data_IF_482707692427
#
_entry.id   IF_482707692427
#
_cell.length_a   1.000
_cell.length_b   1.000
_cell.length_c   1.000
_cell.angle_alpha   90.00
_cell.angle_beta   90.00
_cell.angle_gamma   90.00
#
_symmetry.space_group_name_H-M   'P 1'
#
loop_
_entity.id
_entity.type
_entity.pdbx_description
1 polymer ?
#
# COMPACT_ATOMS: atom_id res chain seq x y z
N UNK A 1 -5.60 26.45 17.34
CA UNK A 1 -4.62 25.84 17.55
C UNK A 1 -4.84 24.59 17.88
N UNK A 2 -5.14 24.54 19.49
CA UNK A 2 -5.54 23.08 20.15
C UNK A 2 -6.28 22.02 19.39
N UNK A 3 -7.71 22.56 18.67
CA UNK A 3 -8.72 21.98 17.51
C UNK A 3 -7.82 21.10 16.98
N UNK A 4 -6.60 21.99 15.85
CA UNK A 4 -6.78 20.97 14.73
C UNK A 4 -4.98 20.50 15.02
N UNK A 5 -4.41 20.64 16.17
CA UNK A 5 -3.11 19.68 16.82
C UNK A 5 -3.87 18.26 17.19
N UNK A 6 -5.37 18.21 17.80
CA UNK A 6 -6.06 17.26 18.51
C UNK A 6 -6.40 15.95 17.32
N UNK A 7 -7.02 17.06 15.81
CA UNK A 7 -7.27 16.50 14.97
C UNK A 7 -6.59 15.91 14.33
N UNK A 8 -5.39 15.93 14.23
CA UNK A 8 -3.95 15.55 13.53
C UNK A 8 -3.35 14.22 14.31
N UNK A 9 -3.67 14.41 15.99
CA UNK A 9 -3.19 13.14 16.07
C UNK A 9 -3.93 11.65 16.47
N UNK A 10 -5.39 12.39 16.37
CA UNK A 10 -6.76 11.81 16.16
C UNK A 10 -6.46 10.55 14.72
N UNK A 11 -6.64 11.99 13.84
CA UNK A 11 -6.21 10.97 12.24
C UNK A 11 -5.79 9.92 12.38
N UNK A 12 -3.74 10.70 12.95
CA UNK A 12 -2.66 9.59 12.66
C UNK A 12 -3.38 8.29 13.98
N UNK A 13 -3.71 8.38 15.14
CA UNK A 13 -4.87 7.41 15.83
C UNK A 13 -5.23 6.62 15.32
N UNK A 14 -6.28 6.96 14.48
CA UNK A 14 -7.00 6.03 13.49
C UNK A 14 -6.61 5.64 12.47
N UNK A 15 -5.63 6.26 11.79
CA UNK A 15 -4.64 5.37 10.63
C UNK A 15 -4.09 4.30 11.44
N UNK A 16 -3.50 4.43 12.81
CA UNK A 16 -3.02 3.25 13.49
C UNK A 16 -3.97 2.22 13.47
N UNK A 17 -5.08 2.25 13.77
CA UNK A 17 -6.33 1.50 14.18
C UNK A 17 -6.48 0.67 12.89
N UNK A 18 -6.55 1.44 11.20
CA UNK A 18 -6.73 0.86 9.98
C UNK A 18 -5.51 0.01 10.08
N UNK A 19 -4.56 0.12 10.30
CA UNK A 19 -3.51 -1.25 10.54
C UNK A 19 -3.32 -1.77 11.10
N UNK A 20 -4.28 -2.65 11.76
CA UNK A 20 -4.19 -3.74 12.83
C UNK A 20 -4.90 -4.87 11.42
N UNK A 21 -6.01 -4.61 10.71
CA UNK A 21 -6.15 -5.06 10.00
C UNK A 21 -5.99 -6.18 8.95
N UNK A 22 -4.86 -5.56 8.45
CA UNK A 22 -3.74 -6.17 7.81
C UNK A 22 -2.96 -6.75 8.80
N UNK A 23 -2.62 -6.74 9.93
CA UNK A 23 -2.13 -7.89 10.66
C UNK A 23 -3.42 -9.21 11.11
N UNK A 24 -4.38 -9.00 10.94
CA UNK A 24 -5.11 -9.56 10.91
C UNK A 24 -5.71 -10.80 9.71
N UNK A 25 -5.10 -10.39 8.50
CA UNK A 25 -5.40 -10.85 7.41
C UNK A 25 -4.31 -11.93 7.10
N UNK A 26 -3.22 -12.26 8.12
CA UNK A 26 -2.32 -13.45 8.52
C UNK A 26 -2.29 -14.11 9.28
N UNK A 27 -3.42 -14.07 9.74
CA UNK A 27 -4.31 -15.14 11.09
C UNK A 27 -5.46 -15.69 10.84
N UNK A 28 -4.95 -16.98 9.75
CA UNK A 28 -5.66 -18.47 9.67
C UNK A 28 -7.31 -18.64 9.40
N UNK A 29 -7.45 -19.42 8.08
CA UNK A 29 -8.39 -20.84 7.81
C UNK A 29 -9.56 -20.77 8.02
N UNK A 30 -10.75 -20.81 7.60
CA UNK A 30 -11.62 -22.09 7.74
C UNK A 30 -12.38 -22.12 5.99
N UNK A 31 -12.62 -23.42 5.96
CA UNK A 31 -13.61 -23.59 4.71
C UNK A 31 -14.85 -24.04 5.07
N UNK A 32 -16.10 -24.21 3.84
CA UNK A 32 -17.18 -24.36 3.97
C UNK A 32 -18.59 -23.73 2.62
N UNK A 33 -18.47 -24.82 1.97
CA UNK A 33 -19.73 -25.42 1.41
C UNK A 33 -20.34 -24.80 0.38
N UNK A 34 -21.55 -25.18 -0.17
CA UNK A 34 -21.96 -26.83 -0.92
C UNK A 34 -21.79 -26.92 -2.08
N UNK A 35 -21.33 -28.13 -2.83
CA UNK A 35 -22.19 -28.80 -3.95
C UNK A 35 -22.67 -28.15 -5.53
N UNK A 36 -21.75 -28.40 -6.36
CA UNK A 36 -22.39 -29.27 -7.44
C UNK A 36 -21.08 -30.44 -8.09
N UNK A 37 -21.12 -31.28 -8.21
CA UNK A 37 -20.48 -32.78 -8.42
C UNK A 37 -19.92 -32.61 -9.49
N UNK A 38 -19.26 -31.82 -9.88
CA UNK A 38 -18.07 -31.27 -11.28
C UNK A 38 -16.77 -32.62 -10.35
N UNK A 39 -16.88 -33.39 -11.38
CA UNK A 39 -15.01 -34.28 -11.37
C UNK A 39 -13.65 -33.28 -10.80
N UNK A 40 -14.11 -32.15 -12.07
CA UNK A 40 -13.12 -31.44 -11.56
C UNK A 40 -13.27 -30.22 -10.55
N UNK A 41 -13.57 -30.07 -9.86
CA UNK A 41 -14.22 -29.46 -8.05
C UNK A 41 -13.29 -30.34 -7.64
N UNK A 42 -13.62 -32.02 -7.27
CA UNK A 42 -12.79 -32.74 -6.35
C UNK A 42 -11.43 -32.86 -6.52
N UNK A 43 -10.69 -32.74 -7.46
CA UNK A 43 -9.31 -32.50 -7.47
C UNK A 43 -8.74 -30.87 -7.25
N UNK A 44 -9.81 -29.87 -7.51
CA UNK A 44 -9.30 -28.31 -6.98
C UNK A 44 -9.85 -28.40 -5.36
N UNK A 45 -10.41 -28.68 -4.91
CA UNK A 45 -10.34 -29.05 -3.55
C UNK A 45 -10.10 -30.07 -2.36
N UNK A 46 -9.67 -31.26 -3.00
CA UNK A 46 -8.45 -31.55 -2.62
C UNK A 46 -7.11 -31.16 -3.09
N UNK A 47 -6.68 -30.55 -3.79
CA UNK A 47 -5.55 -29.01 -4.59
C UNK A 47 -5.59 -28.10 -3.42
N UNK A 48 -7.03 -27.70 -2.76
CA UNK A 48 -6.60 -26.49 -1.82
C UNK A 48 -6.11 -26.18 -0.84
N UNK A 49 -6.18 -27.58 0.15
CA UNK A 49 -5.18 -27.69 1.30
C UNK A 49 -3.87 -27.63 0.72
N UNK A 50 -3.52 -28.50 -0.85
CA UNK A 50 -2.59 -28.41 -1.39
C UNK A 50 -2.23 -27.15 -2.22
N UNK A 51 -2.89 -25.94 -1.98
CA UNK A 51 -2.80 -24.80 -2.54
C UNK A 51 -1.95 -24.01 -1.72
N UNK A 52 -2.60 -24.10 -0.42
CA UNK A 52 -1.78 -23.51 1.16
C UNK A 52 -0.76 -24.65 1.26
N UNK A 53 -0.40 -25.82 0.75
CA UNK A 53 0.38 -26.67 0.93
C UNK A 53 1.38 -26.99 -0.08
N UNK A 54 1.14 -26.10 -1.41
CA UNK A 54 1.72 -26.16 -2.92
C UNK A 54 2.38 -24.53 -2.30
N UNK A 55 1.60 -23.79 -1.28
CA UNK A 55 2.85 -22.83 -0.86
C UNK A 55 3.61 -22.95 -0.67
N UNK A 56 4.02 -24.56 -0.25
CA UNK A 56 5.50 -25.03 0.44
C UNK A 56 6.01 -26.34 -0.40
N UNK A 57 6.09 -26.80 -1.31
CA UNK A 57 7.03 -27.65 -2.19
C UNK A 57 8.33 -27.13 -3.21
N UNK A 58 9.14 -26.81 -2.95
CA UNK A 58 10.49 -27.04 -2.94
C UNK A 58 11.24 -25.59 -2.66
N UNK A 59 11.19 -24.54 -2.27
CA UNK A 59 11.76 -23.68 -1.64
C UNK A 59 11.59 -22.85 -0.93
N UNK A 60 12.15 -23.21 0.58
CA UNK A 60 12.49 -22.45 1.69
C UNK A 60 12.99 -21.23 1.10
N UNK A 61 12.50 -19.89 1.20
CA UNK A 61 12.97 -18.80 0.97
C UNK A 61 13.05 -17.86 -0.16
N UNK A 62 11.92 -18.06 -1.44
CA UNK A 62 11.84 -16.63 -2.13
C UNK A 62 10.40 -16.48 -2.62
N UNK A 63 9.23 -17.14 -2.53
CA UNK A 63 7.82 -16.67 -2.50
C UNK A 63 7.50 -16.08 -1.01
N UNK A 64 8.23 -16.64 -0.04
CA UNK A 64 7.60 -16.05 1.46
C UNK A 64 8.55 -14.75 1.55
N UNK A 65 9.75 -14.72 1.53
CA UNK A 65 10.47 -13.47 1.36
C UNK A 65 10.33 -12.09 0.99
N UNK A 66 9.68 -12.43 -0.85
CA UNK A 66 9.07 -11.88 -1.69
C UNK A 66 7.91 -11.01 -1.03
N UNK A 67 7.14 -11.78 -0.55
CA UNK A 67 5.51 -11.89 0.14
C UNK A 67 5.81 -10.59 1.14
N UNK A 68 6.56 -11.23 2.32
CA UNK A 68 6.98 -10.54 3.31
C UNK A 68 7.33 -8.93 3.22
N UNK A 69 8.37 -8.91 2.14
CA UNK A 69 9.18 -8.02 1.40
C UNK A 69 8.21 -6.72 0.92
N UNK A 70 7.22 -7.44 0.30
CA UNK A 70 6.54 -6.26 -0.69
C UNK A 70 5.17 -6.01 0.19
N UNK A 71 4.56 -6.77 1.37
CA UNK A 71 3.99 -6.15 3.08
C UNK A 71 4.95 -5.10 3.19
N UNK A 72 6.05 -4.88 3.92
CA UNK A 72 6.82 -4.09 4.33
C UNK A 72 7.36 -2.73 3.31
N UNK A 73 7.38 -3.40 2.14
CA UNK A 73 7.28 -2.28 0.63
C UNK A 73 6.18 -1.70 0.79
N UNK A 74 4.80 -1.80 0.97
CA UNK A 74 3.68 -1.95 1.27
C UNK A 74 3.42 -0.76 2.12
N UNK A 75 3.20 -1.20 3.40
CA UNK A 75 3.18 -0.54 4.28
C UNK A 75 4.15 0.73 4.76
N UNK A 76 5.68 0.62 4.19
CA UNK A 76 6.43 1.88 4.45
C UNK A 76 5.71 2.77 3.34
N UNK A 77 5.50 2.58 2.01
CA UNK A 77 4.88 3.69 0.94
C UNK A 77 3.58 4.25 1.60
N UNK A 78 2.88 3.35 2.25
CA UNK A 78 1.70 3.86 2.84
C UNK A 78 1.94 5.09 3.50
N UNK A 79 2.46 4.69 4.52
CA UNK A 79 3.55 5.85 5.78
C UNK A 79 3.94 6.57 4.99
N UNK A 80 4.29 6.92 3.70
CA UNK A 80 4.88 7.76 3.41
C UNK A 80 4.15 8.42 2.54
N UNK A 81 2.77 7.70 2.10
CA UNK A 81 2.13 8.95 1.30
C UNK A 81 1.00 9.75 2.04
N UNK A 82 1.05 9.12 3.72
CA UNK A 82 0.44 10.07 4.59
C UNK A 82 1.42 11.47 4.84
N UNK A 83 2.77 10.88 4.91
CA UNK A 83 3.99 11.74 5.45
C UNK A 83 3.45 13.25 4.27
N UNK A 84 3.75 12.81 3.48
CA UNK A 84 3.57 13.43 1.81
C UNK A 84 2.48 14.60 1.43
N UNK A 85 1.17 13.76 2.17
CA UNK A 85 0.18 14.38 2.34
C UNK A 85 0.08 15.88 3.78
N UNK A 86 0.96 15.07 4.94
CA UNK A 86 0.57 16.18 6.10
C UNK A 86 1.86 16.93 5.48
N UNK A 87 2.80 17.12 4.73
CA UNK A 87 4.24 18.25 4.20
C UNK A 87 3.13 19.34 3.60
N UNK A 88 2.32 18.37 2.32
CA UNK A 88 1.36 19.02 1.49
C UNK A 88 0.49 20.28 2.39
N UNK A 89 -0.47 19.51 3.00
CA UNK A 89 -1.01 20.64 3.98
C UNK A 89 -0.33 21.78 5.00
N UNK A 90 1.28 21.25 5.58
CA UNK A 90 1.73 22.02 6.29
C UNK A 90 2.32 23.21 5.54
N UNK A 91 2.94 23.15 3.82
CA UNK A 91 3.59 23.82 3.02
C UNK A 91 2.16 24.99 2.73
N UNK A 92 0.91 24.21 2.43
CA UNK A 92 -0.44 25.12 2.23
C UNK A 92 -0.60 26.12 2.97
N UNK A 93 -0.69 25.62 4.26
CA UNK A 93 -0.59 26.42 5.28
C UNK A 93 0.13 27.78 5.62
N UNK A 94 1.21 27.22 5.15
CA UNK A 94 2.47 28.17 4.85
C UNK A 94 2.85 29.25 4.15
N UNK A 95 2.08 28.96 2.95
CA UNK A 95 1.64 29.66 1.98
C UNK A 95 0.35 30.66 2.33
N UNK A 96 -0.96 29.99 2.92
CA UNK A 96 -1.88 31.11 2.78
C UNK A 96 -1.58 31.95 4.20
N UNK A 97 -0.52 31.72 5.06
CA UNK A 97 -0.27 32.50 6.34
C UNK A 97 1.04 33.11 6.01
N UNK A 98 1.26 33.51 4.83
CA UNK A 98 2.40 34.08 4.48
C UNK A 98 2.54 35.49 4.38
N UNK A 99 0.57 36.10 4.75
CA UNK A 99 0.40 37.48 4.24
C UNK A 99 1.49 38.44 4.26
N UNK A 100 2.12 38.34 2.80
CA UNK A 100 2.90 39.15 1.73
C UNK A 100 4.46 39.17 2.01
N UNK A 101 5.08 38.45 2.68
CA UNK A 101 6.28 37.83 3.28
C UNK A 101 6.53 36.96 1.95
N UNK A 102 7.71 37.85 0.88
CA UNK A 102 8.25 36.91 0.15
C UNK A 102 8.79 35.84 -0.01
N UNK A 103 9.88 35.64 1.29
CA UNK A 103 10.32 34.46 1.64
C UNK A 103 9.58 33.53 1.72
N UNK A 104 8.54 33.83 2.88
CA UNK A 104 7.96 32.62 3.18
C UNK A 104 7.03 31.87 2.33
N UNK A 105 6.42 32.67 1.23
CA UNK A 105 5.66 32.33 0.15
C UNK A 105 6.62 31.81 -0.67
N UNK A 106 7.85 31.84 -1.32
CA UNK A 106 9.20 31.30 -1.99
C UNK A 106 9.34 29.81 -1.32
N UNK A 107 9.48 29.97 0.00
CA UNK A 107 9.61 28.76 0.64
C UNK A 107 8.76 27.93 0.45
N UNK A 108 7.49 28.04 0.81
CA UNK A 108 5.93 27.16 0.70
C UNK A 108 6.05 26.81 -0.55
N UNK A 109 6.49 27.44 -1.79
CA UNK A 109 5.77 27.20 -2.90
C UNK A 109 6.93 26.37 -3.20
N UNK A 110 8.64 26.36 -2.69
CA UNK A 110 9.42 25.42 -3.28
C UNK A 110 8.89 23.94 -2.73
N UNK A 111 8.50 23.86 -1.27
CA UNK A 111 7.86 22.59 -0.65
C UNK A 111 7.04 22.45 -1.22
N UNK A 112 6.18 22.82 -1.71
CA UNK A 112 4.50 22.24 -2.38
C UNK A 112 4.97 21.88 -3.91
N UNK A 113 6.07 21.93 -4.46
CA UNK A 113 7.10 21.56 -5.69
C UNK A 113 7.40 20.19 -5.47
N UNK A 114 8.30 20.43 -3.94
CA UNK A 114 8.83 19.15 -3.99
C UNK A 114 8.13 18.25 -3.93
N UNK A 115 6.73 18.56 -2.46
CA UNK A 115 6.14 17.45 -2.65
C UNK A 115 5.18 16.84 -3.54
N UNK A 116 5.00 17.92 -4.22
CA UNK A 116 4.24 17.03 -5.86
C UNK A 116 4.60 16.41 -6.70
N UNK A 117 6.29 16.56 -7.02
CA UNK A 117 6.93 15.92 -7.57
C UNK A 117 7.57 14.63 -6.76
N UNK A 118 7.47 14.69 -5.68
CA UNK A 118 7.85 13.14 -4.98
C UNK A 118 6.44 12.47 -4.99
N UNK A 119 5.34 13.20 -5.13
CA UNK A 119 4.22 11.78 -5.39
C UNK A 119 3.99 11.20 -6.67
N UNK A 120 4.34 12.32 -7.79
CA UNK A 120 4.49 11.76 -9.20
C UNK A 120 4.73 10.96 -9.31
N UNK A 121 6.46 10.99 -8.67
CA UNK A 121 7.35 9.77 -9.04
C UNK A 121 6.25 8.61 -8.36
N UNK A 122 6.09 8.38 -7.10
CA UNK A 122 5.61 7.24 -6.38
C UNK A 122 4.46 6.67 -7.47
N UNK A 123 3.86 7.53 -7.95
CA UNK A 123 2.50 6.77 -8.92
C UNK A 123 3.05 6.32 -10.14
N UNK A 124 4.04 7.08 -10.55
CA UNK A 124 4.74 6.81 -11.83
C UNK A 124 5.36 5.20 -11.41
N UNK A 125 6.49 4.91 -10.51
CA UNK A 125 6.65 3.83 -9.95
C UNK A 125 5.90 3.19 -10.08
N UNK A 126 4.71 2.78 -9.73
CA UNK A 126 3.36 2.23 -9.34
C UNK A 126 3.13 1.78 -11.06
N UNK A 127 2.72 2.66 -12.05
CA UNK A 127 2.29 2.74 -13.23
C UNK A 127 3.31 1.49 -14.06
N UNK A 128 4.58 2.17 -13.76
CA UNK A 128 5.93 1.45 -14.86
C UNK A 128 5.78 -0.46 -14.34
N UNK A 129 5.71 -0.39 -13.27
CA UNK A 129 5.81 -1.91 -12.30
C UNK A 129 4.53 -2.34 -12.91
N UNK A 130 3.51 -2.11 -12.83
CA UNK A 130 2.11 -3.11 -13.23
C UNK A 130 2.00 -2.65 -14.60
N UNK A 131 2.79 -2.33 -15.56
CA UNK A 131 3.10 -1.99 -17.01
C UNK A 131 3.74 -3.26 -17.36
N UNK A 132 4.58 -3.77 -16.65
CA UNK A 132 6.02 -4.59 -16.52
C UNK A 132 5.53 -6.03 -16.57
N UNK A 133 4.67 -5.96 -15.48
CA UNK A 133 4.07 -7.34 -15.12
C UNK A 133 3.49 -7.77 -16.09
N UNK A 134 2.24 -6.78 -16.55
CA UNK A 134 0.77 -7.20 -17.15
C UNK A 134 1.22 -7.44 -19.24
N UNK A 135 2.42 -6.77 -19.06
CA UNK A 135 3.02 -7.33 -20.43
C UNK A 135 3.71 -8.65 -20.56
N UNK A 136 4.49 -9.30 -19.47
CA UNK A 136 4.98 -10.16 -19.14
C UNK A 136 4.36 -11.08 -19.17
N UNK A 137 3.03 -11.53 -18.66
CA UNK A 137 1.85 -11.98 -18.46
C UNK A 137 1.09 -12.31 -19.60
N UNK A 138 1.21 -11.02 -20.81
CA UNK A 138 0.70 -11.36 -22.02
C UNK A 138 1.37 -12.24 -22.88
N UNK A 139 2.92 -12.11 -22.68
CA UNK A 139 3.88 -12.45 -23.59
C UNK A 139 4.27 -14.40 -23.25
N UNK A 140 3.74 -14.48 -22.12
CA UNK A 140 3.82 -16.02 -21.62
C UNK A 140 2.11 -16.76 -21.72
N UNK A 141 1.48 -16.10 -21.45
CA UNK A 141 -0.15 -16.89 -21.50
C UNK A 141 -0.28 -17.19 -23.20
N UNK A 142 0.65 -16.80 -23.86
CA UNK A 142 0.42 -17.29 -25.66
C UNK A 142 1.34 -18.63 -25.97
#
# INVERSE_FOLDING_TARGET
MKKLLLQIICLISLVSFAFLPIMIIAAEEDDKNPASPSLAGDINQQLQPVGDVYGQTGTISESSLAETVAEIIKAVLALLGIIFIALMVYAGFMWMTSAGNEDRVEKAKKTIVAAVIGTVIIICAYIITAFVINSLQSATAG
#
